data_IF_562689885432
#
_entry.id   IF_562689885432
#
_cell.length_a   1.000
_cell.length_b   1.000
_cell.length_c   1.000
_cell.angle_alpha   90.00
_cell.angle_beta   90.00
_cell.angle_gamma   90.00
#
_symmetry.space_group_name_H-M   'P 1'
#
loop_
_entity.id
_entity.type
_entity.pdbx_description
1 polymer ?
#
# COMPACT_ATOMS: atom_id res chain seq x y z
N UNK A 1 -3.75 -4.76 -15.04
CA UNK A 1 -2.45 -5.47 -15.05
C UNK A 1 -2.85 -6.53 -14.88
N UNK A 2 -3.48 -6.82 -13.68
CA UNK A 2 -3.50 -8.65 -13.52
C UNK A 2 -4.14 -9.61 -14.20
N UNK A 3 -5.24 -9.34 -14.99
CA UNK A 3 -6.42 -9.61 -16.20
C UNK A 3 -5.82 -9.75 -17.29
N UNK A 4 -5.09 -8.64 -18.40
CA UNK A 4 -4.31 -8.59 -19.47
C UNK A 4 -3.00 -8.78 -19.25
N UNK A 5 -2.30 -8.78 -18.33
CA UNK A 5 -0.85 -9.01 -18.26
C UNK A 5 -0.74 -10.80 -17.58
N UNK A 6 -1.37 -11.03 -16.51
CA UNK A 6 -0.75 -11.82 -15.46
C UNK A 6 -2.20 -12.67 -15.91
N UNK A 7 -2.98 -12.71 -16.74
CA UNK A 7 -4.12 -13.92 -17.12
C UNK A 7 -5.20 -14.18 -15.89
N UNK A 8 -5.17 -13.00 -15.00
CA UNK A 8 -6.10 -13.71 -14.49
C UNK A 8 -7.85 -13.26 -14.76
N UNK A 9 -8.72 -14.59 -14.37
CA UNK A 9 -10.01 -13.95 -14.38
C UNK A 9 -10.32 -13.78 -13.24
N UNK A 10 -11.94 -13.20 -13.46
CA UNK A 10 -12.32 -12.47 -12.65
C UNK A 10 -12.95 -12.49 -11.39
N UNK A 11 -12.91 -13.79 -11.11
CA UNK A 11 -13.33 -14.47 -10.45
C UNK A 11 -11.94 -14.87 -9.15
N UNK A 12 -11.01 -15.25 -10.03
CA UNK A 12 -9.72 -14.97 -9.27
C UNK A 12 -9.28 -13.75 -8.86
N UNK A 13 -9.67 -12.74 -9.16
CA UNK A 13 -9.40 -11.33 -9.00
C UNK A 13 -10.68 -11.19 -7.65
N UNK A 14 -11.41 -11.42 -7.55
CA UNK A 14 -12.28 -11.71 -6.62
C UNK A 14 -11.49 -12.56 -5.11
N UNK A 15 -11.00 -13.22 -5.32
CA UNK A 15 -10.02 -14.22 -4.20
C UNK A 15 -8.90 -13.69 -3.76
N UNK A 16 -8.82 -12.47 -4.71
CA UNK A 16 -7.32 -11.67 -4.32
C UNK A 16 -7.88 -10.89 -3.29
N UNK A 17 -8.50 -10.10 -3.46
CA UNK A 17 -9.69 -9.08 -2.42
C UNK A 17 -10.13 -9.71 -1.50
N UNK A 18 -10.78 -10.74 -1.43
CA UNK A 18 -11.10 -11.64 -0.21
C UNK A 18 -10.34 -12.36 0.59
N UNK A 19 -9.56 -12.58 0.04
CA UNK A 19 -7.99 -13.44 1.09
C UNK A 19 -7.58 -12.02 1.25
N UNK A 20 -7.22 -10.96 0.49
CA UNK A 20 -5.98 -10.01 1.40
C UNK A 20 -6.90 -8.98 2.10
N UNK A 21 -8.15 -9.15 1.79
CA UNK A 21 -9.21 -8.52 2.83
C UNK A 21 -8.85 -8.83 4.30
N UNK A 22 -9.50 -9.67 4.30
CA UNK A 22 -9.42 -10.74 5.44
C UNK A 22 -8.30 -10.80 5.97
N UNK A 23 -7.08 -10.79 5.52
CA UNK A 23 -5.64 -10.87 6.20
C UNK A 23 -5.89 -9.44 6.81
N UNK A 24 -5.82 -8.23 6.02
CA UNK A 24 -5.85 -6.93 6.67
C UNK A 24 -6.67 -6.72 7.28
N UNK A 25 -7.95 -7.31 7.56
CA UNK A 25 -8.55 -7.45 9.16
C UNK A 25 -7.80 -7.63 10.25
N UNK A 26 -7.44 -8.68 10.22
CA UNK A 26 -6.58 -9.10 11.21
C UNK A 26 -5.28 -8.97 12.14
N UNK A 27 -4.47 -8.06 10.57
CA UNK A 27 -3.24 -7.43 11.37
C UNK A 27 -3.36 -5.46 11.46
N UNK A 28 -5.08 -5.33 11.86
CA UNK A 28 -5.12 -3.89 12.42
C UNK A 28 -4.65 -4.13 13.80
N UNK A 29 -5.11 -5.34 14.31
CA UNK A 29 -5.01 -4.84 16.22
C UNK A 29 -3.71 -5.43 16.43
N UNK A 30 -2.89 -5.80 15.62
CA UNK A 30 -1.77 -6.99 16.21
C UNK A 30 -0.82 -5.77 15.50
N UNK A 31 -0.98 -4.36 14.77
CA UNK A 31 -0.03 -3.54 13.79
C UNK A 31 -0.04 -2.42 15.16
N UNK A 32 -1.88 -2.04 15.26
CA UNK A 32 -1.89 -1.19 16.92
C UNK A 32 -0.94 -1.72 17.85
N UNK A 33 -1.16 -3.15 18.72
CA UNK A 33 -0.60 -3.89 20.09
C UNK A 33 1.03 -3.55 19.70
N UNK A 34 1.79 -3.79 18.73
CA UNK A 34 3.04 -3.69 18.30
C UNK A 34 3.32 -2.39 17.78
N UNK A 35 2.77 -1.33 17.93
CA UNK A 35 2.84 0.28 18.07
C UNK A 35 2.93 0.84 18.83
N UNK A 36 2.44 0.40 20.21
CA UNK A 36 2.30 0.69 21.16
C UNK A 36 3.03 0.19 22.00
N UNK A 37 3.87 -1.06 22.04
CA UNK A 37 5.14 -2.25 22.35
C UNK A 37 6.81 -1.57 21.85
N UNK A 38 6.54 -1.23 20.89
CA UNK A 38 7.89 -1.10 20.00
C UNK A 38 7.65 0.20 19.34
N UNK A 39 7.01 1.57 19.00
CA UNK A 39 6.47 2.67 19.27
C UNK A 39 5.89 2.62 17.77
N UNK A 40 5.63 3.65 17.68
CA UNK A 40 4.81 3.95 16.18
C UNK A 40 5.71 4.01 15.10
N UNK A 41 6.80 4.65 15.04
CA UNK A 41 7.64 4.68 13.69
C UNK A 41 8.12 3.55 13.56
N UNK A 42 9.10 3.19 14.40
CA UNK A 42 9.40 1.37 13.93
C UNK A 42 8.84 0.68 13.13
N UNK A 43 7.27 0.79 13.96
CA UNK A 43 6.49 -0.05 13.18
C UNK A 43 6.10 0.35 11.69
N UNK A 44 5.82 1.33 11.70
CA UNK A 44 5.75 2.16 10.27
C UNK A 44 6.65 1.36 9.75
N UNK A 45 7.67 1.78 10.06
CA UNK A 45 9.15 1.67 9.01
C UNK A 45 9.44 0.29 8.53
N UNK A 46 9.03 -0.87 9.80
CA UNK A 46 9.45 -2.20 9.17
C UNK A 46 8.11 -2.56 8.34
N UNK A 47 6.70 -2.05 8.17
CA UNK A 47 6.03 -2.57 7.23
C UNK A 47 5.69 -1.91 6.03
N UNK A 48 6.47 -0.88 6.18
CA UNK A 48 6.89 -0.51 5.28
C UNK A 48 8.03 -1.09 4.28
N UNK A 49 8.72 -0.88 4.73
CA UNK A 49 9.83 -1.93 3.90
C UNK A 49 9.74 -3.03 4.00
N UNK A 50 8.66 -3.93 4.46
CA UNK A 50 8.15 -5.32 4.01
C UNK A 50 7.65 -5.18 2.60
N UNK A 51 6.40 -4.21 2.73
CA UNK A 51 5.89 -3.83 1.78
C UNK A 51 6.42 -3.42 0.08
N UNK A 52 7.85 -2.94 0.23
CA UNK A 52 8.77 -2.93 -1.14
C UNK A 52 8.47 -4.31 -2.04
N UNK A 53 8.80 -5.11 -0.99
CA UNK A 53 8.72 -6.93 -1.87
C UNK A 53 7.61 -6.74 -2.22
N UNK A 54 6.52 -7.14 -2.06
CA UNK A 54 5.11 -7.08 -3.10
C UNK A 54 4.75 -6.50 -4.04
N UNK A 55 5.08 -4.97 -3.88
CA UNK A 55 5.01 -3.75 -4.50
C UNK A 55 5.54 -4.17 -6.08
N UNK A 56 6.99 -4.27 -5.54
CA UNK A 56 8.05 -4.42 -6.30
C UNK A 56 7.54 -6.04 -7.56
N UNK A 57 7.17 -6.96 -6.69
CA UNK A 57 6.39 -8.46 -7.17
C UNK A 57 5.11 -8.23 -8.26
N UNK A 58 4.32 -7.08 -7.44
CA UNK A 58 2.94 -7.47 -8.18
C UNK A 58 2.80 -6.59 -9.65
N UNK A 59 3.93 -5.88 -9.76
CA UNK A 59 4.35 -4.80 -10.56
C UNK A 59 5.00 -4.90 -11.99
N UNK A 60 5.95 -6.08 -11.48
CA UNK A 60 6.97 -7.24 -11.83
C UNK A 60 6.04 -8.48 -12.24
N UNK A 61 5.17 -8.57 -12.12
CA UNK A 61 4.61 -9.94 -12.17
C UNK A 61 4.76 -10.58 -13.51
N UNK A 62 4.90 -12.24 -13.58
CA UNK A 62 4.85 -12.35 -14.77
C UNK A 62 3.69 -13.72 -15.06
N UNK A 63 3.07 -13.86 -15.93
CA UNK A 63 1.98 -14.56 -16.70
C UNK A 63 1.83 -15.62 -14.91
N UNK A 64 -0.09 -15.99 -14.56
CA UNK A 64 0.35 -16.87 -14.04
C UNK A 64 0.85 -18.30 -14.17
N UNK A 65 0.95 -19.15 -15.84
CA UNK A 65 0.92 -20.01 -16.08
C UNK A 65 2.31 -20.02 -15.44
N UNK A 66 3.36 -19.48 -15.07
CA UNK A 66 4.71 -19.30 -14.52
C UNK A 66 4.89 -19.70 -13.56
N UNK A 67 3.92 -18.42 -12.73
CA UNK A 67 4.20 -19.29 -11.43
C UNK A 67 2.98 -19.15 -10.33
N UNK A 68 2.07 -19.32 -11.15
CA UNK A 68 0.73 -20.18 -10.17
C UNK A 68 0.02 -19.07 -9.09
N UNK A 69 -1.44 -20.03 -9.12
CA UNK A 69 -2.17 -18.55 -8.56
C UNK A 69 -1.54 -18.82 -6.88
N UNK A 70 -1.42 -20.18 -5.63
CA UNK A 70 -0.99 -19.74 -4.90
C UNK A 70 0.41 -18.65 -4.82
N UNK A 71 1.13 -18.63 -5.13
CA UNK A 71 2.02 -17.32 -5.07
C UNK A 71 1.38 -16.35 -4.77
N UNK A 72 1.00 -15.90 -6.34
CA UNK A 72 0.20 -14.47 -6.69
C UNK A 72 -0.69 -14.32 -5.16
N UNK A 73 -1.50 -14.77 -4.86
CA UNK A 73 -2.52 -14.68 -3.63
C UNK A 73 -1.43 -14.00 -2.47
N UNK A 74 -0.44 -15.31 -2.18
CA UNK A 74 0.12 -15.23 -0.98
C UNK A 74 1.05 -13.65 -1.29
N UNK A 75 1.49 -12.99 -1.87
CA UNK A 75 2.51 -11.79 -2.46
C UNK A 75 1.12 -10.43 -2.19
N UNK A 76 0.02 -11.03 -2.72
CA UNK A 76 -1.40 -9.80 -2.84
C UNK A 76 -1.80 -9.80 -1.43
N UNK A 77 -1.50 -10.76 -1.26
CA UNK A 77 -1.95 -10.95 0.63
C UNK A 77 -0.97 -10.05 1.44
N UNK A 78 0.05 -10.62 1.06
CA UNK A 78 1.25 -9.62 2.18
C UNK A 78 1.08 -8.43 1.69
N UNK A 79 0.45 -7.36 0.33
CA UNK A 79 0.61 -6.24 0.05
C UNK A 79 -0.37 -5.78 1.00
N UNK A 80 -1.45 -6.36 0.91
CA UNK A 80 -3.06 -5.84 1.89
C UNK A 80 -2.19 -5.96 2.80
N UNK A 81 -1.54 -6.68 3.90
CA UNK A 81 -1.45 -6.44 4.98
C UNK A 81 -0.20 -5.73 5.88
N UNK A 82 0.89 -5.59 4.71
CA UNK A 82 2.20 -4.28 4.88
C UNK A 82 0.97 -2.98 4.66
N UNK A 83 0.50 -2.97 3.88
CA UNK A 83 -0.76 -1.86 3.37
C UNK A 83 -1.37 -1.14 4.61
N UNK A 84 -2.00 -2.39 4.55
CA UNK A 84 -3.26 -1.82 6.01
C UNK A 84 -2.30 -1.64 6.99
N UNK A 85 -1.61 -2.43 7.72
CA UNK A 85 -0.74 -1.99 9.05
C UNK A 85 0.02 -1.40 9.04
N UNK A 86 0.56 -0.45 8.16
CA UNK A 86 1.32 0.83 8.12
C UNK A 86 0.71 1.87 8.59
N UNK A 87 -0.63 2.07 8.12
CA UNK A 87 -1.41 2.86 8.02
C UNK A 87 -1.75 3.42 9.20
N UNK A 88 -2.23 2.46 10.28
CA UNK A 88 -2.39 2.66 11.60
C UNK A 88 -1.23 3.40 12.36
N UNK A 89 -0.04 2.55 12.54
CA UNK A 89 1.05 4.05 13.04
C UNK A 89 0.91 4.82 12.40
N UNK A 90 1.25 4.87 11.35
CA UNK A 90 1.22 6.60 10.60
C UNK A 90 -0.04 7.27 10.77
N UNK A 91 -1.47 7.00 10.80
CA UNK A 91 -2.43 7.80 11.84
C UNK A 91 -2.47 8.19 13.15
N UNK A 92 -1.67 7.05 13.98
CA UNK A 92 -1.44 7.38 15.54
C UNK A 92 -0.60 8.19 15.27
N UNK A 93 0.84 8.29 14.77
CA UNK A 93 1.80 9.56 14.87
C UNK A 93 1.34 10.83 13.97
N UNK A 94 0.87 10.87 13.08
CA UNK A 94 -0.49 12.01 12.82
C UNK A 94 -1.04 12.89 14.15
N UNK A 95 -1.82 11.53 14.43
CA UNK A 95 -2.36 12.37 15.43
C UNK A 95 -1.70 12.82 17.33
N UNK A 96 -0.88 12.13 17.55
CA UNK A 96 -0.41 12.82 18.42
C UNK A 96 1.08 13.65 18.58
N UNK A 97 1.11 14.15 16.98
CA UNK A 97 1.44 15.03 17.17
C UNK A 97 0.68 16.75 16.87
N UNK A 98 -0.53 16.44 17.23
CA UNK A 98 -1.49 17.48 17.10
C UNK A 98 -2.03 17.64 19.13
N UNK A 99 -2.19 18.54 19.32
CA UNK A 99 -2.81 18.94 20.35
C UNK A 99 -4.74 18.40 20.43
N UNK A 100 -4.70 17.95 21.49
CA UNK A 100 -6.36 17.36 21.39
C UNK A 100 -7.75 18.17 20.63
N UNK A 101 -7.33 19.84 21.48
CA UNK A 101 -8.22 20.76 20.75
C UNK A 101 -8.51 21.12 19.36
N UNK A 102 -7.60 20.61 18.41
CA UNK A 102 -7.84 20.92 16.91
C UNK A 102 -7.61 19.34 16.32
N UNK A 103 -7.54 18.34 17.16
CA UNK A 103 -7.10 17.17 16.31
C UNK A 103 -8.13 16.35 15.40
N UNK A 104 -9.35 17.17 15.90
CA UNK A 104 -10.68 15.95 14.57
C UNK A 104 -10.18 17.13 13.14
N UNK A 105 -9.97 18.84 13.73
CA UNK A 105 -9.72 19.51 11.94
C UNK A 105 -8.84 18.88 11.33
N UNK A 106 -7.47 18.58 12.05
CA UNK A 106 -6.26 17.85 11.55
C UNK A 106 -6.84 16.69 10.90
N UNK A 107 -7.04 15.66 11.26
CA UNK A 107 -7.63 14.45 10.91
C UNK A 107 -8.59 14.62 9.77
N UNK A 108 -9.61 15.44 9.32
CA UNK A 108 -10.25 16.03 8.23
C UNK A 108 -9.49 16.44 7.14
N UNK A 109 -8.86 17.07 7.49
CA UNK A 109 -7.11 17.76 6.28
C UNK A 109 -6.86 16.58 5.62
N UNK A 110 -6.41 15.91 6.52
CA UNK A 110 -5.33 14.72 6.59
C UNK A 110 -6.19 13.69 5.97
N UNK A 111 -7.37 13.27 5.78
CA UNK A 111 -8.09 12.54 5.19
C UNK A 111 -8.18 13.16 3.71
N UNK A 112 -8.53 14.50 3.32
CA UNK A 112 -8.78 15.27 2.28
C UNK A 112 -7.46 15.03 1.62
N UNK A 113 -6.38 15.25 2.02
CA UNK A 113 -5.72 15.30 1.11
C UNK A 113 -4.77 13.93 0.92
N UNK A 114 -5.28 12.64 2.03
CA UNK A 114 -5.42 11.38 1.57
C UNK A 114 -5.93 11.09 0.08
N UNK A 115 -7.47 11.58 0.05
CA UNK A 115 -7.99 11.87 -1.73
C UNK A 115 -7.41 11.86 -2.62
N UNK A 116 -6.94 13.54 -2.07
CA UNK A 116 -6.67 13.96 -3.09
C UNK A 116 -5.06 13.53 -3.75
N UNK A 117 -4.24 13.35 -2.78
CA UNK A 117 -3.12 12.23 -3.70
C UNK A 117 -3.48 10.61 -4.06
N UNK A 118 -4.49 10.17 -3.71
CA UNK A 118 -5.02 8.60 -4.40
C UNK A 118 -5.47 9.38 -5.78
N UNK A 119 -6.05 10.28 -5.98
CA UNK A 119 -6.61 10.74 -7.40
C UNK A 119 -5.55 11.24 -7.90
N UNK A 120 -4.42 12.03 -7.68
CA UNK A 120 -3.22 12.45 -7.88
C UNK A 120 -2.26 11.18 -8.58
N UNK A 121 -2.04 10.20 -7.65
CA UNK A 121 -1.27 9.20 -7.91
C UNK A 121 -2.08 8.22 -9.37
N UNK A 122 -3.65 8.27 -9.34
CA UNK A 122 -4.21 7.56 -10.24
C UNK A 122 -4.15 8.29 -11.49
N UNK A 123 -4.10 9.66 -11.32
CA UNK A 123 -4.02 10.51 -12.67
C UNK A 123 -2.47 10.11 -13.36
N UNK A 124 -1.54 10.33 -12.30
CA UNK A 124 0.07 9.86 -13.21
C UNK A 124 -0.11 8.66 -13.52
N UNK A 125 -0.43 7.48 -12.97
CA UNK A 125 -0.30 6.50 -13.55
C UNK A 125 -1.32 5.82 -14.66
N UNK A 126 -2.03 6.42 -14.77
CA UNK A 126 -2.92 6.63 -16.36
C UNK A 126 -1.89 6.93 -17.02
N UNK A 127 -1.01 8.14 -17.39
CA UNK A 127 -0.45 8.35 -18.35
C UNK A 127 1.00 8.14 -18.39
N UNK A 128 1.54 6.98 -17.10
CA UNK A 128 2.81 6.62 -17.52
C UNK A 128 2.71 4.80 -18.24
N UNK A 129 1.16 4.58 -17.79
CA UNK A 129 0.41 2.83 -18.18
C UNK A 129 -0.17 3.29 -19.32
N UNK A 130 1.24 2.27 -20.51
CA UNK A 130 0.26 2.25 -21.74
C UNK A 130 -0.52 0.98 -22.51
N UNK A 131 -1.72 1.23 -23.46
CA UNK A 131 -2.10 0.02 -23.83
C UNK A 131 -2.31 -0.07 -25.60
N UNK A 132 -1.18 -0.55 -26.07
CA UNK A 132 -1.06 -0.35 -27.27
C UNK A 132 -2.17 -0.78 -28.01
N UNK A 133 -3.03 -1.71 -27.56
CA UNK A 133 -3.97 -2.54 -28.33
C UNK A 133 -5.11 -2.62 -27.12
N UNK A 134 -6.33 -2.64 -27.63
CA UNK A 134 -7.24 -2.61 -26.86
C UNK A 134 -7.65 -4.16 -26.64
N UNK A 135 -7.68 -4.30 -25.00
CA UNK A 135 -7.36 -5.59 -24.54
C UNK A 135 -6.37 -6.06 -24.46
N UNK A 136 -5.24 -5.97 -24.93
CA UNK A 136 -4.03 -6.40 -25.14
C UNK A 136 -3.28 -6.01 -23.70
N UNK A 137 -1.75 -6.37 -23.59
CA UNK A 137 -0.76 -6.67 -22.44
C UNK A 137 -1.01 -4.70 -22.49
N UNK A 138 -0.84 -4.43 -20.90
CA UNK A 138 -0.09 -2.93 -20.25
C UNK A 138 0.66 -3.33 -20.15
N UNK A 139 1.72 -2.12 -20.88
CA UNK A 139 2.62 -1.70 -20.93
C UNK A 139 3.56 -0.65 -19.70
N UNK A 140 4.63 -0.72 -19.26
CA UNK A 140 5.16 0.16 -18.45
C UNK A 140 4.69 0.18 -17.00
N UNK A 141 3.48 -0.46 -16.71
CA UNK A 141 3.29 -0.99 -15.32
C UNK A 141 3.87 -0.94 -14.35
N UNK A 142 5.33 -1.56 -14.58
CA UNK A 142 6.74 -1.53 -13.62
C UNK A 142 7.09 -0.17 -13.30
N UNK A 143 6.90 1.13 -13.99
CA UNK A 143 7.49 2.18 -12.79
C UNK A 143 6.27 2.54 -12.09
N UNK A 144 5.05 2.41 -12.47
CA UNK A 144 4.24 2.56 -10.80
C UNK A 144 4.82 2.42 -9.97
N UNK A 145 5.43 1.02 -10.03
CA UNK A 145 5.81 0.49 -8.85
C UNK A 145 7.27 0.73 -8.15
N UNK A 146 8.01 1.51 -9.18
CA UNK A 146 9.36 2.17 -9.23
C UNK A 146 8.86 3.41 -7.90
N UNK A 147 7.89 4.33 -8.60
CA UNK A 147 7.07 5.42 -8.09
C UNK A 147 6.78 5.13 -6.91
N UNK A 148 5.65 4.14 -6.75
CA UNK A 148 5.55 4.23 -5.22
C UNK A 148 6.52 3.54 -4.29
N UNK A 149 7.43 2.81 -4.49
CA UNK A 149 8.52 2.35 -3.76
C UNK A 149 9.61 3.66 -3.41
N UNK A 150 9.71 4.62 -4.18
CA UNK A 150 10.18 5.64 -4.39
C UNK A 150 9.30 6.76 -3.34
N UNK A 151 7.87 6.95 -2.73
CA UNK A 151 7.36 7.27 -2.47
C UNK A 151 7.71 6.98 -0.81
N UNK A 152 7.88 5.50 -0.77
CA UNK A 152 7.86 4.87 0.06
C UNK A 152 8.74 5.56 1.31
N UNK A 153 10.08 5.65 0.21
CA UNK A 153 11.18 6.08 1.28
C UNK A 153 11.39 7.32 1.64
N UNK A 154 10.33 8.21 0.63
CA UNK A 154 10.19 9.65 1.42
C UNK A 154 9.26 9.78 2.23
N UNK A 155 8.59 9.03 2.21
CA UNK A 155 7.71 8.68 3.67
C UNK A 155 7.90 8.20 5.20
N UNK A 156 9.07 7.41 4.59
CA UNK A 156 10.00 6.64 5.76
C UNK A 156 10.74 8.42 6.23
N UNK A 157 11.42 8.72 5.34
CA UNK A 157 12.45 9.84 5.96
C UNK A 157 11.73 10.93 6.37
N UNK A 158 10.71 11.79 6.08
CA UNK A 158 9.81 12.19 6.53
C UNK A 158 8.99 12.09 8.12
N UNK A 159 8.57 10.34 7.76
CA UNK A 159 7.92 9.70 8.87
C UNK A 159 9.13 10.29 10.26
N UNK A 160 10.55 10.04 10.08
CA UNK A 160 12.04 9.82 11.14
C UNK A 160 11.66 11.31 11.51
N UNK A 161 11.43 12.26 10.89
CA UNK A 161 11.53 13.88 11.56
C UNK A 161 10.54 14.31 12.02
N UNK A 162 9.18 13.37 12.17
CA UNK A 162 7.97 13.49 13.10
C UNK A 162 8.48 13.61 14.53
N UNK A 163 8.08 14.97 15.31
CA UNK A 163 8.79 14.42 16.82
C UNK A 163 7.81 14.03 17.30
N UNK A 164 7.29 12.92 17.86
CA UNK A 164 5.93 12.22 18.49
C UNK A 164 6.36 13.00 19.67
N UNK A 165 5.79 13.93 20.66
CA UNK A 165 5.32 13.97 22.35
C UNK A 165 4.42 12.53 22.94
N UNK A 166 5.66 12.29 23.16
CA UNK A 166 5.13 10.76 24.21
C UNK A 166 4.52 11.22 25.19
#
# INVERSE_FOLDING_TARGET
YMIHNVGFSKDQLNLIYLVGGLASVGVAPLAGKLSDKYGRYPVFAIMSVIAIVPIYFITNCPPISEIGLPLILTVSSLFFICSGGRMIPANAMITSSVPMKIRGGVMSVNSSVQHLSSAFAAFISSQIVFQPIKNGPIERYEWVGYIAIFCTFIALWLGKKLKIEG
#
